data_IF_391193087802
#
_entry.id   IF_391193087802
#
_cell.length_a   1.000
_cell.length_b   1.000
_cell.length_c   1.000
_cell.angle_alpha   90.00
_cell.angle_beta   90.00
_cell.angle_gamma   90.00
#
_symmetry.space_group_name_H-M   'P 1'
#
loop_
_entity.id
_entity.type
_entity.pdbx_description
1 polymer ?
#
# COMPACT_ATOMS: atom_id res chain seq x y z
N UNK A 1 -7.11 -30.85 -15.53
CA UNK A 1 -7.27 -29.41 -14.44
C UNK A 1 -8.40 -29.15 -14.34
N UNK A 2 -8.33 -28.71 -12.78
CA UNK A 2 -10.18 -28.54 -12.18
C UNK A 2 -10.18 -26.94 -12.48
N UNK A 3 -11.45 -26.58 -12.28
CA UNK A 3 -11.67 -25.13 -11.91
C UNK A 3 -11.46 -24.89 -10.44
N UNK A 4 -11.09 -25.68 -9.71
CA UNK A 4 -10.66 -25.37 -7.92
C UNK A 4 -8.58 -25.03 -8.19
N UNK A 5 -8.30 -25.45 -9.32
CA UNK A 5 -6.57 -25.07 -9.37
C UNK A 5 -6.23 -23.39 -10.18
N UNK A 6 -7.88 -22.82 -10.69
CA UNK A 6 -7.62 -21.31 -10.86
C UNK A 6 -8.88 -20.71 -10.23
N UNK A 7 -9.30 -21.12 -8.93
CA UNK A 7 -9.85 -20.34 -7.94
C UNK A 7 -9.65 -20.01 -6.74
N UNK A 8 -9.62 -18.88 -5.95
CA UNK A 8 -9.17 -17.68 -4.82
C UNK A 8 -10.28 -17.53 -4.62
N UNK A 9 -9.88 -16.83 -3.34
CA UNK A 9 -11.00 -16.31 -2.41
C UNK A 9 -10.22 -14.66 -1.65
N UNK A 10 -10.59 -13.21 -1.92
CA UNK A 10 -10.04 -12.36 -1.55
C UNK A 10 -11.29 -12.06 0.13
N UNK A 11 -10.21 -12.10 1.08
CA UNK A 11 -11.10 -12.16 2.05
C UNK A 11 -10.51 -10.57 2.13
N UNK A 12 -11.66 -9.56 2.60
CA UNK A 12 -11.15 -8.25 3.31
C UNK A 12 -11.60 -8.11 4.79
N UNK A 13 -10.50 -7.91 5.70
CA UNK A 13 -10.77 -7.84 7.62
C UNK A 13 -10.19 -6.67 7.90
N UNK A 14 -10.97 -6.25 8.76
CA UNK A 14 -10.46 -5.43 9.52
C UNK A 14 -11.87 -4.25 10.30
N UNK A 15 -11.57 -3.71 10.86
CA UNK A 15 -12.90 -2.75 11.71
C UNK A 15 -13.23 -1.97 10.29
N UNK A 16 -13.54 -1.74 8.96
CA UNK A 16 -13.75 -1.15 8.34
C UNK A 16 -14.77 -2.05 7.55
N UNK A 17 -15.04 -3.29 8.00
CA UNK A 17 -15.59 -4.48 7.41
C UNK A 17 -16.61 -4.75 8.73
N UNK A 18 -16.72 -4.35 9.97
CA UNK A 18 -17.30 -4.96 11.24
C UNK A 18 -18.68 -5.23 11.09
N UNK A 19 -19.17 -3.78 10.63
CA UNK A 19 -21.14 -3.87 10.01
C UNK A 19 -21.21 -4.54 8.51
N UNK A 20 -20.38 -6.00 8.57
CA UNK A 20 -20.27 -6.44 7.09
C UNK A 20 -20.64 -5.18 6.11
N UNK A 21 -19.89 -4.41 5.97
CA UNK A 21 -20.31 -3.87 4.76
C UNK A 21 -18.33 -3.29 4.28
N UNK A 22 -17.95 -2.80 2.91
CA UNK A 22 -17.00 -2.57 2.11
C UNK A 22 -17.34 -1.60 1.22
N UNK A 23 -16.44 -0.42 1.28
CA UNK A 23 -16.50 0.54 0.22
C UNK A 23 -16.54 -0.01 -0.88
N UNK A 24 -17.24 0.47 -1.87
CA UNK A 24 -16.69 0.17 -3.41
C UNK A 24 -15.55 0.56 -4.29
N UNK A 25 -15.17 1.13 -3.92
CA UNK A 25 -14.02 1.76 -4.03
C UNK A 25 -12.76 1.13 -3.96
N UNK A 26 -12.72 0.50 -2.88
CA UNK A 26 -12.16 -0.80 -2.16
C UNK A 26 -12.17 -2.46 -2.85
N UNK A 27 -12.87 -2.43 -2.89
CA UNK A 27 -13.30 -3.87 -4.17
C UNK A 27 -12.67 -3.51 -5.26
N UNK A 28 -13.30 -2.33 -6.11
CA UNK A 28 -12.61 -2.05 -6.98
C UNK A 28 -10.94 -2.17 -7.46
N UNK A 29 -10.56 -1.46 -6.14
CA UNK A 29 -8.98 -1.07 -5.96
C UNK A 29 -8.55 -2.70 -6.18
N UNK A 30 -8.96 -3.53 -5.29
CA UNK A 30 -8.54 -5.04 -5.14
C UNK A 30 -8.66 -5.53 -6.61
N UNK A 31 -10.06 -5.48 -7.11
CA UNK A 31 -10.05 -6.37 -8.34
C UNK A 31 -9.40 -6.06 -9.73
N UNK A 32 -9.44 -4.70 -9.61
CA UNK A 32 -8.45 -3.72 -11.16
C UNK A 32 -6.91 -4.14 -11.13
N UNK A 33 -6.24 -4.12 -9.87
CA UNK A 33 -5.21 -4.08 -9.82
C UNK A 33 -4.79 -6.07 -9.43
N UNK A 34 -5.71 -6.33 -8.70
CA UNK A 34 -5.33 -8.37 -9.14
C UNK A 34 -5.59 -9.05 -10.44
N UNK A 35 -7.00 -8.00 -11.59
CA UNK A 35 -6.72 -8.79 -12.98
C UNK A 35 -5.37 -8.06 -13.69
N UNK A 36 -5.09 -6.82 -13.20
CA UNK A 36 -3.77 -6.48 -14.03
C UNK A 36 -2.80 -7.08 -13.73
N UNK A 37 -2.69 -7.94 -12.40
CA UNK A 37 -1.41 -8.82 -12.23
C UNK A 37 -1.51 -10.02 -12.62
N UNK A 38 -2.69 -10.40 -12.86
CA UNK A 38 -2.72 -11.42 -14.06
C UNK A 38 -2.69 -11.40 -14.70
N UNK A 39 -2.41 -10.63 -15.93
CA UNK A 39 -2.45 -10.25 -17.48
C UNK A 39 -0.79 -10.09 -17.23
N UNK A 40 -0.34 -9.87 -16.49
CA UNK A 40 1.25 -9.19 -16.69
C UNK A 40 1.68 -10.72 -16.61
N UNK A 41 1.57 -11.78 -15.25
CA UNK A 41 1.99 -13.00 -15.01
C UNK A 41 1.50 -13.66 -16.08
N UNK A 42 0.38 -13.33 -17.14
CA UNK A 42 0.12 -14.01 -18.20
C UNK A 42 1.10 -13.92 -19.32
N UNK A 43 1.96 -12.84 -19.22
CA UNK A 43 2.70 -12.13 -20.53
C UNK A 43 4.18 -13.55 -19.99
N UNK A 44 4.49 -13.72 -18.86
CA UNK A 44 5.28 -14.83 -18.74
C UNK A 44 4.80 -16.57 -19.29
N UNK A 45 3.79 -16.81 -18.69
CA UNK A 45 3.27 -17.81 -18.83
C UNK A 45 3.40 -18.25 -20.05
N UNK A 46 2.67 -16.83 -20.90
CA UNK A 46 2.92 -17.16 -22.39
C UNK A 46 4.77 -17.18 -23.02
N UNK A 47 5.34 -16.54 -22.14
CA UNK A 47 7.13 -16.66 -23.02
C UNK A 47 7.33 -15.60 -23.52
N UNK A 48 6.69 -14.14 -23.40
CA UNK A 48 6.45 -13.01 -24.00
C UNK A 48 7.16 -11.98 -22.84
N UNK A 49 8.04 -11.24 -23.84
CA UNK A 49 8.52 -10.22 -23.21
C UNK A 49 7.51 -8.51 -22.84
N UNK A 50 7.79 -8.11 -22.37
CA UNK A 50 6.73 -7.09 -22.25
C UNK A 50 7.77 -5.30 -22.99
N UNK A 51 6.94 -5.44 -24.46
CA UNK A 51 7.17 -4.04 -25.00
C UNK A 51 6.66 -3.10 -24.30
N UNK A 52 7.59 -2.02 -23.93
CA UNK A 52 6.87 -0.76 -23.16
C UNK A 52 5.72 -0.07 -23.44
N UNK A 53 5.05 0.17 -24.62
CA UNK A 53 3.91 0.42 -24.58
C UNK A 53 2.60 -0.74 -25.85
N UNK A 54 3.39 -1.51 -25.56
CA UNK A 54 2.43 -2.61 -25.65
C UNK A 54 1.04 -2.75 -25.10
N UNK A 55 -0.20 -2.34 -25.33
CA UNK A 55 -1.10 -2.52 -24.59
C UNK A 55 -1.19 -4.52 -24.67
N UNK A 56 -2.05 -4.99 -23.91
CA UNK A 56 -1.93 -6.38 -23.34
C UNK A 56 -3.06 -6.57 -25.10
N UNK A 57 -2.33 -7.77 -25.57
CA UNK A 57 -3.49 -8.09 -26.58
C UNK A 57 -5.01 -8.56 -25.91
N UNK A 58 -6.06 -8.24 -26.75
CA UNK A 58 -7.09 -8.74 -26.23
C UNK A 58 -7.19 -9.84 -25.96
N UNK A 59 -6.52 -10.86 -26.54
CA UNK A 59 -6.68 -12.05 -26.53
C UNK A 59 -5.73 -12.53 -25.29
N UNK A 60 -4.77 -12.34 -24.81
CA UNK A 60 -4.53 -12.01 -23.51
C UNK A 60 -5.13 -11.29 -22.41
N UNK A 61 -5.70 -11.10 -22.30
CA UNK A 61 -6.51 -10.11 -21.28
C UNK A 61 -8.13 -10.98 -21.52
N UNK A 62 -8.26 -11.95 -22.68
CA UNK A 62 -10.11 -12.62 -22.32
C UNK A 62 -9.05 -13.82 -21.73
N UNK A 63 -7.63 -14.62 -21.76
CA UNK A 63 -7.17 -15.51 -21.40
C UNK A 63 -6.86 -15.42 -19.83
N UNK A 64 -6.72 -14.36 -19.44
CA UNK A 64 -6.24 -14.16 -18.20
C UNK A 64 -6.99 -13.28 -17.39
N UNK A 65 -8.38 -13.16 -17.57
CA UNK A 65 -9.72 -12.68 -16.73
C UNK A 65 -10.16 -13.02 -15.73
N UNK A 66 -9.96 -12.57 -14.61
CA UNK A 66 -10.57 -12.54 -13.41
C UNK A 66 -11.97 -12.63 -13.06
N UNK A 67 -12.60 -13.32 -13.06
CA UNK A 67 -14.23 -13.68 -13.03
C UNK A 67 -14.44 -13.76 -11.55
N UNK A 68 -15.12 -12.63 -11.16
CA UNK A 68 -15.90 -12.78 -9.83
C UNK A 68 -17.27 -13.96 -9.69
N UNK A 69 -17.07 -14.66 -8.50
CA UNK A 69 -18.45 -15.52 -8.38
C UNK A 69 -19.28 -15.11 -7.61
N UNK A 70 -20.11 -15.72 -6.59
CA UNK A 70 -21.32 -15.29 -6.29
C UNK A 70 -20.62 -15.03 -4.61
N UNK A 71 -20.58 -13.67 -4.22
CA UNK A 71 -19.87 -13.11 -2.58
C UNK A 71 -20.32 -14.05 -2.06
N UNK A 72 -19.57 -14.43 -0.54
CA UNK A 72 -20.22 -15.62 0.41
C UNK A 72 -20.48 -14.82 1.43
N UNK A 73 -21.45 -15.73 2.22
CA UNK A 73 -22.49 -14.73 3.17
C UNK A 73 -21.98 -14.80 4.49
N UNK A 74 -21.81 -13.74 4.98
CA UNK A 74 -21.07 -13.36 6.37
C UNK A 74 -20.26 -12.68 6.58
N UNK A 75 -19.43 -12.35 5.29
CA UNK A 75 -18.02 -11.96 5.21
C UNK A 75 -17.84 -11.20 3.96
N UNK A 76 -17.10 -10.02 3.93
CA UNK A 76 -16.45 -9.54 2.58
C UNK A 76 -15.51 -10.23 1.85
N UNK A 77 -16.08 -11.78 1.32
CA UNK A 77 -15.47 -12.59 0.44
C UNK A 77 -16.05 -12.63 -0.89
N UNK A 78 -14.34 -12.62 -1.52
CA UNK A 78 -14.81 -12.27 -2.94
C UNK A 78 -14.08 -13.57 -3.79
N UNK A 79 -14.91 -14.74 -3.92
CA UNK A 79 -14.52 -15.36 -4.99
C UNK A 79 -14.41 -15.32 -6.22
N UNK A 80 -13.03 -15.60 -6.68
CA UNK A 80 -12.38 -15.35 -7.91
C UNK A 80 -12.06 -16.62 -8.73
N UNK A 81 -12.36 -16.28 -9.89
CA UNK A 81 -11.61 -17.49 -10.69
C UNK A 81 -10.65 -16.79 -11.95
N UNK A 82 -9.51 -17.63 -12.21
CA UNK A 82 -8.93 -16.48 -13.46
C UNK A 82 -8.93 -17.83 -14.51
N UNK A 83 -9.26 -17.09 -15.76
CA UNK A 83 -9.66 -17.99 -16.99
C UNK A 83 -10.81 -17.46 -17.36
N UNK A 84 -10.96 -16.68 -18.64
CA UNK A 84 -12.22 -16.63 -19.43
C UNK A 84 -12.27 -17.12 -20.57
N UNK A 85 -13.35 -16.47 -21.50
CA UNK A 85 -13.98 -17.45 -22.74
C UNK A 85 -13.14 -17.40 -23.99
N UNK A 86 -11.79 -17.65 -23.39
CA UNK A 86 -11.20 -18.10 -24.64
C UNK A 86 -11.02 -19.14 -25.54
N UNK A 87 -10.89 -18.80 -26.88
CA UNK A 87 -11.08 -20.23 -27.57
C UNK A 87 -9.46 -20.74 -27.64
N UNK A 88 -8.92 -20.30 -26.61
CA UNK A 88 -7.23 -21.08 -26.85
C UNK A 88 -7.64 -22.62 -26.02
N UNK A 89 -7.03 -23.80 -26.62
CA UNK A 89 -6.96 -24.70 -25.65
C UNK A 89 -6.09 -24.88 -24.50
N UNK A 90 -5.12 -24.14 -24.47
CA UNK A 90 -3.76 -24.16 -23.36
C UNK A 90 -4.67 -22.96 -22.38
N UNK A 91 -5.55 -22.20 -22.60
CA UNK A 91 -6.51 -21.30 -21.89
C UNK A 91 -6.47 -21.74 -20.08
N UNK A 92 -6.86 -22.81 -19.91
CA UNK A 92 -7.19 -23.10 -18.59
C UNK A 92 -5.47 -23.74 -18.20
N UNK A 93 -4.85 -24.31 -18.67
CA UNK A 93 -3.47 -24.68 -18.24
C UNK A 93 -2.69 -23.65 -17.67
N UNK A 94 -2.61 -22.34 -18.51
CA UNK A 94 -1.82 -21.00 -19.10
C UNK A 94 -2.83 -20.47 -16.89
N UNK A 95 -4.42 -20.50 -17.20
CA UNK A 95 -4.62 -19.76 -16.21
C UNK A 95 -4.43 -20.10 -15.27
N UNK A 96 -4.21 -21.69 -14.55
CA UNK A 96 -3.64 -21.86 -13.22
C UNK A 96 -2.25 -22.26 -13.11
N UNK A 97 -1.68 -22.73 -14.07
CA UNK A 97 -0.23 -21.68 -13.79
C UNK A 97 0.36 -20.17 -13.23
N UNK A 98 -0.65 -19.25 -13.81
CA UNK A 98 -0.79 -17.77 -13.50
C UNK A 98 -1.25 -17.66 -11.78
N UNK A 99 -2.08 -18.51 -11.57
CA UNK A 99 -3.10 -18.55 -10.12
C UNK A 99 -2.50 -19.02 -8.78
N UNK A 100 -1.13 -20.24 -9.53
CA UNK A 100 -0.21 -20.67 -8.61
C UNK A 100 0.95 -19.28 -8.35
N UNK A 101 1.46 -18.96 -9.73
CA UNK A 101 2.58 -17.59 -9.74
C UNK A 101 1.79 -16.86 -8.72
N UNK A 102 0.62 -16.45 -8.68
CA UNK A 102 0.09 -15.08 -7.50
C UNK A 102 0.39 -16.10 -6.23
N UNK A 103 -0.27 -17.09 -6.15
CA UNK A 103 -0.06 -17.35 -5.02
C UNK A 103 1.52 -17.38 -4.40
N UNK A 104 1.83 -18.09 -5.01
CA UNK A 104 3.57 -17.81 -4.38
C UNK A 104 4.06 -16.38 -4.30
N UNK A 105 3.92 -15.64 -5.40
CA UNK A 105 4.57 -14.13 -4.87
C UNK A 105 3.67 -13.62 -3.42
N UNK A 106 2.35 -13.62 -3.20
CA UNK A 106 1.67 -13.71 -2.24
C UNK A 106 2.51 -14.09 -0.76
N UNK A 107 2.81 -15.59 -0.85
CA UNK A 107 3.18 -15.74 0.24
C UNK A 107 4.85 -15.53 0.66
N UNK A 108 5.75 -15.08 -0.53
CA UNK A 108 6.80 -14.44 -0.55
C UNK A 108 7.14 -13.19 0.01
N UNK A 109 5.78 -12.55 -0.58
CA UNK A 109 5.65 -10.90 0.50
C UNK A 109 5.11 -11.51 1.75
N UNK A 110 4.74 -12.27 2.10
CA UNK A 110 4.35 -13.08 3.45
C UNK A 110 5.58 -13.08 4.10
N UNK A 111 6.44 -13.45 3.83
CA UNK A 111 7.88 -14.06 4.31
C UNK A 111 8.74 -13.59 4.57
N UNK A 112 8.89 -11.97 3.38
CA UNK A 112 9.56 -11.07 3.33
C UNK A 112 10.85 -12.04 2.24
N UNK A 113 10.85 -12.52 1.49
CA UNK A 113 12.17 -13.71 1.22
C UNK A 113 11.72 -12.79 -0.48
N UNK A 114 12.60 -12.06 -0.73
CA UNK A 114 13.30 -11.89 -1.89
C UNK A 114 13.72 -12.51 -2.88
N UNK A 115 14.54 -13.69 -2.47
CA UNK A 115 15.06 -14.79 -3.48
C UNK A 115 14.53 -15.36 -3.97
N UNK A 116 12.70 -16.04 -3.26
CA UNK A 116 12.30 -16.66 -3.71
C UNK A 116 10.84 -15.50 -5.01
N UNK A 117 11.06 -14.32 -4.47
CA UNK A 117 10.14 -13.52 -5.76
C UNK A 117 11.36 -13.77 -7.20
N UNK A 118 12.29 -13.71 -7.22
CA UNK A 118 13.49 -13.61 -8.25
C UNK A 118 13.15 -14.84 -8.86
N UNK A 119 12.76 -16.44 -8.62
CA UNK A 119 12.59 -17.01 -8.67
C UNK A 119 11.35 -17.28 -9.28
N UNK A 120 10.57 -17.19 -9.31
CA UNK A 120 9.32 -16.68 -9.04
C UNK A 120 8.73 -15.87 -10.52
N UNK A 121 9.38 -14.65 -10.66
CA UNK A 121 9.63 -13.89 -11.47
C UNK A 121 10.60 -13.37 -12.28
N UNK A 122 11.36 -14.38 -12.75
CA UNK A 122 12.33 -13.86 -13.36
C UNK A 122 12.75 -12.98 -14.27
N UNK A 123 12.09 -12.22 -14.71
CA UNK A 123 12.13 -10.97 -15.90
C UNK A 123 11.87 -9.91 -14.96
N UNK A 124 13.14 -8.86 -13.95
CA UNK A 124 12.97 -8.02 -13.58
C UNK A 124 11.89 -7.01 -14.20
N UNK A 125 11.25 -6.60 -14.99
CA UNK A 125 10.53 -5.20 -15.79
C UNK A 125 9.11 -6.13 -15.52
N UNK A 126 8.74 -7.26 -15.86
CA UNK A 126 7.47 -7.99 -15.51
C UNK A 126 7.35 -7.99 -13.64
N UNK A 127 8.39 -8.64 -13.06
CA UNK A 127 8.36 -8.66 -11.64
C UNK A 127 8.08 -7.00 -11.04
N UNK A 128 8.66 -6.19 -11.25
CA UNK A 128 8.66 -4.61 -11.01
C UNK A 128 7.03 -4.31 -11.29
N UNK A 129 6.45 -4.65 -11.95
CA UNK A 129 4.87 -4.13 -12.64
C UNK A 129 4.35 -5.06 -12.10
N UNK A 130 4.20 -6.35 -11.91
CA UNK A 130 3.64 -7.43 -11.07
C UNK A 130 3.75 -6.66 -9.69
N UNK A 131 4.58 -6.53 -9.06
CA UNK A 131 4.96 -6.18 -7.56
C UNK A 131 4.15 -4.83 -7.26
N UNK A 132 4.44 -4.20 -8.28
CA UNK A 132 3.54 -2.46 -8.22
C UNK A 132 1.92 -2.51 -8.17
N UNK A 133 1.43 -3.81 -8.84
CA UNK A 133 0.21 -3.67 -9.55
C UNK A 133 -0.40 -4.62 -7.45
N UNK A 134 0.68 -5.75 -7.41
CA UNK A 134 -0.03 -6.24 -5.85
C UNK A 134 -0.02 -4.89 -4.96
N UNK A 135 1.27 -4.45 -4.79
CA UNK A 135 0.53 -3.28 -3.91
C UNK A 135 -0.32 -2.65 -3.90
N UNK A 136 -0.71 -2.07 -5.53
CA UNK A 136 -2.13 -1.64 -5.46
C UNK A 136 -3.07 -2.08 -4.97
N UNK A 137 -3.47 -3.36 -4.80
CA UNK A 137 -4.37 -4.20 -4.04
C UNK A 137 -4.25 -3.94 -2.61
N UNK A 138 -3.17 -3.60 -1.67
CA UNK A 138 -3.22 -3.40 -0.25
C UNK A 138 -3.79 -2.37 0.00
N UNK A 139 -3.73 -2.44 1.70
CA UNK A 139 -4.43 -1.17 2.37
C UNK A 139 -3.48 0.08 2.20
N UNK A 140 -3.86 1.13 2.21
CA UNK A 140 -3.06 2.19 3.06
C UNK A 140 -2.66 2.46 4.43
N UNK A 141 -1.76 2.70 4.87
CA UNK A 141 -1.04 2.54 6.27
C UNK A 141 -2.55 3.57 7.16
N UNK A 142 -3.00 2.90 7.55
CA UNK A 142 -4.18 3.25 8.89
C UNK A 142 -5.31 3.70 7.67
N UNK A 143 -5.65 2.85 6.88
CA UNK A 143 -6.81 2.60 6.35
C UNK A 143 -8.39 1.94 7.27
N UNK A 144 -8.06 1.12 8.18
CA UNK A 144 -8.54 -0.16 9.41
C UNK A 144 -9.13 -1.13 8.21
N UNK A 145 -8.29 -1.87 7.38
CA UNK A 145 -8.38 -2.85 6.59
C UNK A 145 -7.00 -3.66 6.28
N UNK A 146 -7.50 -4.91 5.94
CA UNK A 146 -5.99 -6.24 5.72
C UNK A 146 -7.11 -6.59 4.37
N UNK A 147 -5.94 -7.27 3.64
CA UNK A 147 -6.60 -8.35 2.77
C UNK A 147 -5.74 -9.77 2.61
N UNK A 148 -6.75 -10.78 2.83
CA UNK A 148 -5.86 -12.08 3.21
C UNK A 148 -6.45 -12.83 2.22
N UNK A 149 -5.56 -13.45 1.49
CA UNK A 149 -5.85 -14.37 0.92
C UNK A 149 -6.10 -16.05 1.40
N UNK A 150 -6.92 -16.71 0.62
CA UNK A 150 -7.50 -18.34 0.33
C UNK A 150 -7.44 -18.51 -0.77
N UNK A 151 -7.30 -19.94 -0.70
CA UNK A 151 -7.26 -21.26 -1.81
C UNK A 151 -9.00 -21.53 -2.01
N UNK A 152 -9.12 -22.40 -2.85
CA UNK A 152 -10.35 -23.23 -3.11
C UNK A 152 -10.81 -23.61 -2.27
N UNK A 153 -9.95 -23.95 -0.87
CA UNK A 153 -10.46 -25.39 -0.18
C UNK A 153 -10.68 -24.17 1.02
N UNK A 154 -10.58 -23.15 1.15
CA UNK A 154 -10.59 -22.11 2.30
C UNK A 154 -9.45 -21.79 3.08
N UNK A 155 -8.46 -23.01 2.72
CA UNK A 155 -6.96 -22.60 3.41
C UNK A 155 -6.52 -21.23 3.15
N UNK A 156 -6.39 -20.37 4.49
CA UNK A 156 -5.33 -19.20 4.07
C UNK A 156 -3.98 -19.47 3.41
N UNK A 157 -3.63 -18.54 2.43
CA UNK A 157 -2.22 -18.65 1.68
C UNK A 157 -1.98 -17.80 2.03
N UNK A 158 -2.21 -16.50 2.08
CA UNK A 158 -1.25 -15.08 2.75
C UNK A 158 -1.64 -14.14 3.30
N UNK A 159 -1.36 -13.50 4.10
CA UNK A 159 -1.61 -12.42 4.66
C UNK A 159 -1.03 -11.46 4.73
N UNK A 160 -1.84 -10.03 3.86
CA UNK A 160 -0.99 -9.01 3.72
C UNK A 160 -1.54 -7.65 4.55
N UNK A 161 -0.44 -6.63 4.57
CA UNK A 161 -1.20 -5.24 5.21
C UNK A 161 -0.59 -4.47 4.89
N UNK A 162 -0.49 -3.57 5.75
CA UNK A 162 0.18 -2.33 5.78
C UNK A 162 2.16 -1.95 5.69
N UNK A 163 2.20 -2.93 6.00
CA UNK A 163 3.47 -3.55 6.69
C UNK A 163 4.51 -3.82 4.73
N UNK A 164 3.37 -4.71 3.95
CA UNK A 164 3.81 -5.27 2.93
C UNK A 164 3.99 -4.34 1.58
N UNK A 165 3.83 -2.95 1.38
CA UNK A 165 4.04 -2.00 0.43
C UNK A 165 5.28 -1.90 0.65
N UNK A 166 5.78 -1.54 2.38
CA UNK A 166 7.02 -1.25 2.49
C UNK A 166 8.40 -2.23 1.85
N UNK A 167 8.05 -3.74 1.96
CA UNK A 167 8.54 -4.34 1.86
C UNK A 167 8.52 -4.58 -0.07
N UNK A 168 7.26 -4.58 -0.83
CA UNK A 168 7.70 -3.99 -2.27
C UNK A 168 8.39 -3.02 -2.63
N UNK A 169 8.13 -2.03 -1.86
CA UNK A 169 9.08 -0.70 -2.36
C UNK A 169 10.59 -1.09 -2.15
N UNK A 170 11.17 -1.54 -0.67
CA UNK A 170 12.41 -2.32 -0.89
C UNK A 170 12.87 -3.11 -1.99
N UNK A 171 12.06 -4.00 -2.83
CA UNK A 171 11.97 -4.72 -3.65
C UNK A 171 12.25 -4.61 -4.86
N UNK A 172 11.38 -3.01 -5.18
CA UNK A 172 11.27 -2.42 -6.73
C UNK A 172 12.33 -1.32 -6.82
N UNK A 173 12.52 -0.48 -5.71
CA UNK A 173 13.38 0.35 -5.97
C UNK A 173 15.09 0.18 -5.25
N UNK A 174 16.54 0.62 -5.93
CA UNK A 174 17.67 0.33 -4.91
C UNK A 174 17.50 1.31 -3.63
N UNK A 175 18.18 0.56 -2.40
CA UNK A 175 18.21 1.09 -1.31
C UNK A 175 18.97 2.42 -1.24
N UNK A 176 19.72 2.99 -1.73
CA UNK A 176 20.48 3.86 -1.89
C UNK A 176 19.60 5.35 -2.30
N UNK A 177 18.99 4.77 -3.78
CA UNK A 177 18.02 5.90 -3.79
C UNK A 177 16.56 5.46 -2.84
N UNK A 178 16.41 4.64 -2.24
CA UNK A 178 15.38 5.07 -0.94
C UNK A 178 15.77 6.01 -0.24
N UNK A 179 17.06 5.85 0.29
CA UNK A 179 17.56 6.08 1.34
C UNK A 179 17.90 7.97 0.73
N UNK A 180 17.74 8.14 -0.16
CA UNK A 180 18.63 9.64 -0.67
C UNK A 180 16.94 10.31 -1.14
N UNK A 181 15.98 9.69 -1.65
CA UNK A 181 14.83 10.23 -2.11
C UNK A 181 13.67 10.70 -1.19
N UNK A 182 13.19 12.16 -1.45
CA UNK A 182 12.51 12.65 -0.66
C UNK A 182 10.99 12.37 -1.43
N UNK A 183 10.49 13.15 -0.32
CA UNK A 183 8.47 13.14 -0.90
C UNK A 183 7.80 14.54 -1.28
N UNK A 184 8.11 15.13 -1.90
CA UNK A 184 7.10 16.39 -2.49
C UNK A 184 5.74 16.42 -2.52
N UNK A 185 4.71 17.25 -2.05
CA UNK A 185 3.12 17.10 -2.42
C UNK A 185 3.09 18.64 -3.33
N UNK A 186 2.49 18.04 -4.39
CA UNK A 186 2.33 19.27 -5.36
C UNK A 186 0.90 19.34 -6.44
N UNK A 187 0.52 20.59 -6.76
CA UNK A 187 -0.93 20.24 -7.72
C UNK A 187 -0.18 19.55 -9.38
N UNK A 188 -0.92 18.66 -9.84
CA UNK A 188 -0.34 18.38 -11.05
C UNK A 188 -0.84 19.18 -11.90
N UNK A 189 0.09 19.69 -13.10
CA UNK A 189 0.23 21.23 -13.65
C UNK A 189 -0.10 20.53 -15.28
N UNK A 190 0.65 19.12 -15.11
CA UNK A 190 0.91 18.91 -16.95
C UNK A 190 1.55 17.31 -17.01
N UNK A 191 1.22 16.43 -18.06
CA UNK A 191 2.28 15.33 -18.18
C UNK A 191 2.80 15.63 -19.69
N UNK A 192 3.46 15.23 -19.76
CA UNK A 192 4.41 14.69 -21.10
C UNK A 192 5.24 13.57 -21.39
N UNK A 193 4.06 12.79 -21.55
CA UNK A 193 4.71 11.02 -22.15
C UNK A 193 5.50 10.51 -22.98
N UNK A 194 5.95 11.86 -23.89
CA UNK A 194 7.11 11.73 -24.56
C UNK A 194 8.45 11.97 -24.04
N UNK A 195 8.35 13.01 -23.08
CA UNK A 195 9.97 13.30 -22.49
C UNK A 195 9.35 12.80 -21.09
N UNK A 196 8.81 11.57 -20.67
CA UNK A 196 8.55 11.15 -19.77
C UNK A 196 8.64 11.89 -18.09
N UNK A 197 7.89 12.74 -18.29
CA UNK A 197 8.24 14.16 -18.01
C UNK A 197 6.45 14.48 -17.32
N UNK A 198 6.45 14.86 -15.37
CA UNK A 198 5.30 15.86 -15.08
C UNK A 198 5.42 16.79 -14.70
N UNK A 199 4.25 17.61 -14.77
CA UNK A 199 5.01 19.28 -13.97
C UNK A 199 4.24 19.17 -12.83
N UNK A 200 4.30 19.97 -11.34
CA UNK A 200 3.41 20.08 -10.58
C UNK A 200 4.03 21.32 -9.90
N UNK A 201 2.68 22.15 -9.25
CA UNK A 201 2.49 23.29 -8.70
C UNK A 201 3.79 23.14 -7.17
N UNK A 202 4.18 23.41 -6.78
CA UNK A 202 4.61 23.52 -5.55
C UNK A 202 4.51 24.46 -4.71
N UNK A 203 3.41 24.32 -3.08
CA UNK A 203 2.70 24.97 -3.19
C UNK A 203 3.68 26.05 -1.52
N UNK A 204 4.82 25.48 -1.64
CA UNK A 204 5.61 26.32 -0.61
C UNK A 204 6.14 27.90 -1.37
N UNK A 205 6.85 27.49 -2.45
CA UNK A 205 7.39 28.69 -3.35
C UNK A 205 6.40 29.33 -4.74
N UNK A 206 5.15 28.63 -5.05
CA UNK A 206 4.34 28.30 -5.63
C UNK A 206 4.72 28.75 -7.11
N UNK A 207 6.42 27.85 -7.35
CA UNK A 207 6.71 27.35 -8.52
C UNK A 207 6.22 25.97 -9.45
N UNK A 208 6.47 25.90 -10.45
CA UNK A 208 6.44 24.95 -10.98
C UNK A 208 7.65 24.12 -10.76
N UNK A 209 7.73 23.13 -10.45
CA UNK A 209 8.65 21.52 -10.71
C UNK A 209 8.56 20.90 -11.72
N UNK A 210 9.66 20.30 -12.45
CA UNK A 210 9.88 19.51 -13.08
C UNK A 210 10.11 18.07 -12.76
N UNK A 211 9.18 16.95 -12.78
CA UNK A 211 9.87 15.83 -12.23
C UNK A 211 9.61 14.47 -13.27
N UNK A 212 10.58 14.19 -13.57
CA UNK A 212 10.93 13.02 -14.52
C UNK A 212 10.73 11.64 -14.01
N UNK A 213 10.49 10.77 -14.85
CA UNK A 213 10.02 9.54 -14.14
C UNK A 213 10.19 8.62 -15.16
N UNK A 214 10.23 6.96 -14.89
CA UNK A 214 10.32 6.06 -15.83
C UNK A 214 9.32 5.05 -16.17
N UNK A 215 9.13 4.74 -17.30
CA UNK A 215 8.22 4.03 -18.18
C UNK A 215 7.03 3.37 -17.59
N UNK A 216 7.43 2.71 -16.45
CA UNK A 216 7.11 1.83 -15.48
C UNK A 216 6.08 2.72 -14.96
N UNK A 217 6.16 3.98 -14.58
CA UNK A 217 5.17 4.40 -13.49
C UNK A 217 3.85 5.43 -14.48
N UNK A 218 3.75 5.27 -15.58
CA UNK A 218 3.20 5.67 -16.59
C UNK A 218 1.58 5.57 -16.19
N UNK A 219 1.60 4.18 -16.23
CA UNK A 219 0.40 3.50 -15.95
C UNK A 219 -0.19 4.11 -14.72
N UNK A 220 0.39 4.23 -13.17
CA UNK A 220 -0.02 5.20 -12.39
C UNK A 220 -0.52 6.65 -12.51
N UNK A 221 -0.04 7.43 -13.70
CA UNK A 221 -0.07 8.82 -14.22
C UNK A 221 -1.94 8.88 -14.74
N UNK A 222 -1.77 7.98 -15.63
CA UNK A 222 -3.38 7.81 -16.15
C UNK A 222 -4.55 7.50 -15.21
N UNK A 223 -4.44 7.40 -13.62
CA UNK A 223 -5.54 7.48 -12.66
C UNK A 223 -5.51 8.48 -12.15
N UNK A 224 -3.90 8.89 -11.91
CA UNK A 224 -3.69 10.21 -10.97
C UNK A 224 -4.40 11.67 -11.17
N UNK A 225 -5.41 12.02 -11.62
CA UNK A 225 -5.19 13.36 -12.82
C UNK A 225 -6.06 14.07 -12.43
N UNK A 226 -6.05 14.18 -10.93
CA UNK A 226 -7.21 15.62 -10.35
C UNK A 226 -7.32 16.11 -9.26
N UNK A 227 -6.11 15.83 -8.76
CA UNK A 227 -5.75 16.36 -7.12
C UNK A 227 -4.38 16.70 -6.81
N UNK A 228 -3.82 16.64 -5.76
CA UNK A 228 -2.60 17.30 -4.95
C UNK A 228 -2.17 15.62 -4.89
N UNK A 229 -0.68 15.48 -5.55
CA UNK A 229 0.25 14.60 -5.83
C UNK A 229 1.34 14.28 -5.04
N UNK A 230 2.07 13.21 -4.29
CA UNK A 230 2.98 13.08 -4.01
C UNK A 230 4.16 12.36 -4.58
N UNK A 231 4.79 13.11 -5.19
CA UNK A 231 6.29 12.75 -5.92
C UNK A 231 7.31 12.39 -5.08
N UNK A 232 7.75 11.06 -5.07
CA UNK A 232 8.75 10.96 -4.34
C UNK A 232 10.01 10.17 -5.27
N UNK A 233 11.23 10.82 -5.22
CA UNK A 233 12.56 10.93 -5.98
C UNK A 233 13.48 11.22 -5.53
N UNK A 234 14.65 12.07 -5.97
CA UNK A 234 15.72 13.05 -5.90
C UNK A 234 15.82 13.83 -6.01
N UNK A 235 16.01 14.76 -5.61
CA UNK A 235 15.89 15.89 -5.39
C UNK A 235 17.09 17.02 -5.84
N UNK A 236 16.56 18.05 -6.75
CA UNK A 236 17.74 18.79 -7.71
C UNK A 236 17.01 19.93 -6.90
N UNK A 237 17.87 20.82 -6.54
CA UNK A 237 18.32 22.29 -6.04
C UNK A 237 18.45 22.71 -6.67
N UNK A 238 18.04 24.20 -6.48
CA UNK A 238 18.53 25.44 -7.23
C UNK A 238 19.97 25.93 -6.15
N UNK A 239 20.38 26.84 -6.93
CA UNK A 239 21.88 27.70 -6.28
C UNK A 239 21.21 28.01 -4.78
N UNK A 240 20.07 28.38 -4.52
CA UNK A 240 19.20 28.45 -3.20
C UNK A 240 18.77 27.75 -2.25
N UNK A 241 19.27 26.16 -3.24
CA UNK A 241 18.82 25.22 -1.88
C UNK A 241 17.26 24.81 -1.83
N UNK A 242 16.63 25.72 -2.52
CA UNK A 242 14.52 24.96 -3.26
C UNK A 242 15.01 23.72 -4.00
N UNK A 243 14.09 23.23 -3.61
CA UNK A 243 13.61 22.28 -4.54
C UNK A 243 13.23 22.89 -6.65
N UNK A 244 13.67 22.37 -7.10
CA UNK A 244 13.46 23.01 -8.93
C UNK A 244 13.24 22.04 -9.68
N UNK A 245 13.64 20.23 -9.44
CA UNK A 245 13.13 19.40 -9.97
C UNK A 245 12.99 17.87 -9.12
N UNK A 246 13.10 16.99 -9.39
CA UNK A 246 12.91 15.62 -9.01
C UNK A 246 12.84 14.97 -10.12
N UNK A 247 14.64 14.20 -9.84
CA UNK A 247 15.18 13.37 -11.30
C UNK A 247 14.57 11.82 -10.48
N UNK A 248 14.69 10.71 -11.47
CA UNK A 248 14.64 9.55 -11.03
C UNK A 248 13.31 9.13 -10.04
N UNK A 249 12.00 9.55 -10.58
CA UNK A 249 10.86 9.27 -9.78
C UNK A 249 10.98 7.85 -9.26
N UNK A 250 10.36 7.22 -8.12
CA UNK A 250 10.55 6.22 -7.52
C UNK A 250 9.01 5.71 -7.63
N UNK A 251 7.85 7.02 -7.33
CA UNK A 251 6.42 6.60 -6.75
C UNK A 251 5.69 8.20 -7.10
N UNK A 252 4.41 7.69 -7.14
CA UNK A 252 3.73 8.99 -7.83
C UNK A 252 2.28 8.75 -7.18
N UNK A 253 1.52 9.40 -6.54
CA UNK A 253 0.31 9.01 -5.73
C UNK A 253 -0.44 9.95 -5.12
N UNK A 254 -1.88 9.56 -5.41
CA UNK A 254 -2.56 11.03 -5.14
C UNK A 254 -2.49 11.08 -3.53
N UNK A 255 -2.44 12.35 -3.01
CA UNK A 255 -3.01 12.87 -1.17
C UNK A 255 -3.79 12.13 -0.63
N UNK A 256 -3.88 11.12 -0.09
CA UNK A 256 -5.10 10.72 0.74
C UNK A 256 -5.07 11.00 1.64
N UNK A 257 -5.99 11.91 2.26
CA UNK A 257 -6.65 12.44 3.66
C UNK A 257 -8.06 11.54 4.16
N UNK A 258 -8.15 10.37 3.53
CA UNK A 258 -8.98 9.44 4.03
C UNK A 258 -8.93 9.06 5.59
N UNK A 259 -10.20 9.08 6.66
CA UNK A 259 -9.92 8.52 7.58
C UNK A 259 -8.49 7.36 7.93
N UNK A 260 -8.08 8.29 9.49
CA UNK A 260 -6.97 7.36 10.13
C UNK A 260 -7.28 6.52 11.25
N UNK A 261 -7.18 5.08 10.84
CA UNK A 261 -7.44 4.05 12.00
C UNK A 261 -6.35 3.39 12.47
N UNK A 262 -6.30 3.84 13.95
CA UNK A 262 -5.24 2.86 14.82
C UNK A 262 -5.83 1.79 15.73
N UNK A 263 -5.01 0.78 16.01
CA UNK A 263 -5.35 -0.62 16.48
C UNK A 263 -4.90 -1.17 17.31
N UNK A 264 -3.71 -1.32 16.75
CA UNK A 264 -2.33 -1.51 17.66
C UNK A 264 -0.88 -1.73 17.13
N UNK A 265 -0.28 -1.29 18.02
CA UNK A 265 1.23 -1.25 17.83
C UNK A 265 2.03 -2.60 18.50
N UNK A 266 2.76 -2.74 17.98
CA UNK A 266 3.98 -3.86 18.35
C UNK A 266 5.22 -3.66 17.94
N UNK A 267 5.91 -3.03 18.74
CA UNK A 267 7.47 -3.01 18.96
C UNK A 267 8.19 -3.27 19.86
N UNK A 268 9.26 -4.15 19.27
CA UNK A 268 10.28 -5.03 20.15
C UNK A 268 9.38 -6.01 21.07
N UNK A 269 9.28 -5.69 22.84
CA UNK A 269 8.39 -6.85 23.54
C UNK A 269 7.48 -5.92 23.84
N UNK A 270 7.24 -4.83 23.65
CA UNK A 270 5.78 -3.67 23.81
C UNK A 270 5.00 -4.13 22.59
N UNK A 271 3.51 -4.61 23.06
CA UNK A 271 2.37 -4.79 22.49
C UNK A 271 1.33 -3.79 22.92
N UNK A 272 0.65 -3.13 22.30
CA UNK A 272 -0.23 -2.23 23.37
C UNK A 272 -1.80 -2.14 21.91
N UNK A 273 -3.24 -2.65 22.76
CA UNK A 273 -4.22 -3.00 21.97
C UNK A 273 -5.11 -1.85 21.71
N UNK A 274 -5.36 -1.19 20.99
CA UNK A 274 -6.67 0.02 22.02
C UNK A 274 -7.41 -0.53 21.80
N UNK A 275 -8.37 -0.55 22.73
CA UNK A 275 -9.37 -1.53 23.77
C UNK A 275 -10.80 -0.78 22.43
N UNK A 276 -10.92 0.35 21.34
CA UNK A 276 -11.34 0.46 20.46
C UNK A 276 -10.74 1.04 19.33
N UNK A 277 -10.58 0.93 18.40
CA UNK A 277 -9.78 1.47 17.34
C UNK A 277 -9.79 3.22 17.48
N UNK A 278 -8.15 4.04 17.42
CA UNK A 278 -8.27 5.33 17.09
C UNK A 278 -8.77 5.70 15.77
N UNK A 279 -9.88 6.77 16.02
CA UNK A 279 -9.55 7.30 14.59
C UNK A 279 -9.57 8.92 14.27
N UNK A 280 -8.24 8.90 13.65
CA UNK A 280 -7.80 10.12 13.43
C UNK A 280 -8.51 10.91 11.91
N UNK A 281 -8.72 12.11 11.91
CA UNK A 281 -9.01 12.78 10.51
C UNK A 281 -7.41 13.50 10.22
N UNK A 282 -6.89 13.01 8.86
CA UNK A 282 -5.59 13.52 8.59
C UNK A 282 -5.74 15.32 7.91
N UNK A 283 -5.12 15.56 8.27
CA UNK A 283 -5.16 17.19 7.32
C UNK A 283 -3.94 17.65 6.95
N UNK A 284 -3.78 18.50 6.61
CA UNK A 284 -2.69 18.83 5.83
C UNK A 284 -1.89 20.17 6.29
N UNK A 285 -0.63 20.43 6.98
CA UNK A 285 -0.14 21.47 7.53
C UNK A 285 0.02 22.79 6.52
N UNK A 286 0.02 24.17 7.23
CA UNK A 286 -0.30 24.79 6.49
C UNK A 286 0.96 25.15 4.88
N UNK A 287 2.41 24.47 4.82
CA UNK A 287 2.81 24.38 3.88
C UNK A 287 2.31 23.19 2.70
N UNK A 288 1.15 22.36 3.37
CA UNK A 288 0.55 21.19 2.11
C UNK A 288 1.57 20.14 1.75
N UNK A 289 2.83 20.55 2.97
CA UNK A 289 3.53 19.15 3.18
C UNK A 289 3.26 18.36 3.61
N UNK A 290 3.12 18.19 4.90
CA UNK A 290 2.80 17.28 5.79
C UNK A 290 1.63 16.79 6.14
N UNK A 291 1.49 15.91 6.30
CA UNK A 291 0.16 14.76 6.60
C UNK A 291 0.25 15.23 8.57
N UNK A 292 -0.92 15.45 9.24
CA UNK A 292 -0.85 15.84 10.60
C UNK A 292 -2.12 14.85 11.27
N UNK A 293 -1.60 14.20 12.35
CA UNK A 293 -2.58 13.43 12.79
C UNK A 293 -3.03 13.79 14.39
N UNK A 294 -3.95 14.47 15.36
CA UNK A 294 -4.06 15.10 16.31
C UNK A 294 -5.26 14.06 17.34
N UNK A 295 -5.14 14.47 18.48
CA UNK A 295 -5.80 13.43 19.92
C UNK A 295 -5.42 14.47 21.15
N UNK A 296 -5.80 15.85 21.46
CA UNK A 296 -6.05 16.64 22.14
C UNK A 296 -6.11 15.32 24.10
N UNK A 297 -6.99 14.55 23.76
CA UNK A 297 -7.05 13.90 25.06
C UNK A 297 -5.79 13.12 25.18
N UNK A 298 -5.35 12.56 23.95
CA UNK A 298 -4.18 11.92 24.25
C UNK A 298 -2.60 12.42 24.12
N UNK A 299 -2.92 13.55 24.01
CA UNK A 299 -1.62 14.51 23.35
C UNK A 299 -0.79 14.12 22.68
N UNK A 300 -1.39 13.29 21.20
CA UNK A 300 -0.93 13.07 19.89
C UNK A 300 -0.97 14.14 19.21
N UNK A 301 0.12 14.59 18.47
CA UNK A 301 0.47 15.58 17.67
C UNK A 301 1.47 15.00 17.09
N UNK A 302 1.22 14.21 15.73
CA UNK A 302 2.37 13.77 14.78
C UNK A 302 2.62 14.19 13.21
N UNK A 303 3.32 14.23 12.43
CA UNK A 303 3.54 14.59 11.24
C UNK A 303 4.47 14.16 10.86
N UNK A 304 4.13 14.03 9.08
CA UNK A 304 5.17 13.06 8.37
C UNK A 304 4.88 13.96 6.68
N UNK A 305 5.79 13.63 5.71
CA UNK A 305 5.42 14.06 4.48
C UNK A 305 4.66 12.95 3.79
N UNK A 306 4.23 11.35 4.78
CA UNK A 306 3.60 10.57 3.98
C UNK A 306 2.60 9.67 4.62
N UNK A 307 1.83 9.10 4.49
CA UNK A 307 0.22 8.46 5.19
C UNK A 307 1.69 7.30 6.47
N UNK A 308 2.68 6.68 5.38
CA UNK A 308 3.27 5.78 5.81
C UNK A 308 4.03 6.39 6.84
N UNK A 309 4.92 7.22 6.95
CA UNK A 309 6.08 8.20 8.51
C UNK A 309 5.19 8.84 8.99
N UNK A 310 3.96 9.17 8.84
CA UNK A 310 3.00 9.52 9.92
C UNK A 310 2.21 8.09 10.39
N UNK A 311 2.40 6.79 10.08
CA UNK A 311 2.03 5.81 10.87
C UNK A 311 3.16 5.73 11.78
N UNK A 312 4.33 5.19 11.61
CA UNK A 312 5.79 5.38 12.20
C UNK A 312 5.75 6.30 13.53
N UNK A 313 5.75 7.79 13.26
CA UNK A 313 5.51 8.77 13.95
C UNK A 313 4.14 8.07 15.37
N UNK A 314 2.96 8.15 14.63
CA UNK A 314 2.15 7.85 15.72
C UNK A 314 2.57 6.38 16.61
N UNK A 315 3.43 5.36 16.14
CA UNK A 315 3.77 4.44 16.91
C UNK A 315 4.67 4.48 17.79
N UNK A 316 5.92 5.92 17.56
CA UNK A 316 7.08 6.35 18.31
C UNK A 316 6.01 7.00 19.51
N UNK A 317 4.92 7.89 18.86
CA UNK A 317 4.48 8.88 19.80
C UNK A 317 3.78 7.91 21.06
N UNK A 318 2.90 7.21 20.47
CA UNK A 318 2.04 6.31 20.97
C UNK A 318 3.16 5.46 22.34
N UNK A 319 4.46 4.53 21.65
CA UNK A 319 5.30 4.19 22.41
C UNK A 319 5.93 5.11 23.76
N UNK A 320 6.17 6.13 23.48
CA UNK A 320 6.77 6.96 24.42
C UNK A 320 5.39 7.56 25.30
N UNK A 321 4.46 7.94 25.00
CA UNK A 321 3.56 8.00 25.97
C UNK A 321 3.68 6.49 26.89
N UNK A 322 3.59 5.48 26.38
CA UNK A 322 2.97 4.27 26.90
C UNK A 322 4.27 4.10 28.18
N UNK A 323 5.41 4.33 27.66
CA UNK A 323 6.36 4.23 28.56
C UNK A 323 6.92 5.08 29.52
N UNK A 324 6.57 6.63 29.55
CA UNK A 324 6.95 7.86 29.89
C UNK A 324 5.56 7.95 31.00
N UNK A 325 4.64 7.64 31.02
CA UNK A 325 3.47 8.42 31.24
C UNK A 325 2.99 7.16 32.17
N UNK A 326 2.07 6.20 31.22
CA UNK A 326 1.41 4.87 31.46
C UNK A 326 1.96 4.04 32.38
N UNK A 327 3.23 3.28 32.18
CA UNK A 327 3.85 2.75 32.99
C UNK A 327 4.62 3.92 34.56
N UNK A 328 4.74 4.77 34.24
CA UNK A 328 5.36 5.69 35.35
C UNK A 328 4.52 5.68 36.80
N UNK A 329 5.55 5.51 37.96
CA UNK A 329 4.85 5.96 39.33
C UNK A 329 4.36 7.24 39.36
N UNK A 330 3.28 7.16 39.89
CA UNK A 330 2.44 8.39 40.22
C UNK A 330 2.66 9.42 40.77
N UNK A 331 3.96 9.10 42.09
CA UNK A 331 4.45 10.00 42.83
C UNK A 331 5.48 10.78 41.38
N UNK A 332 5.88 10.21 40.71
CA UNK A 332 6.69 10.94 39.35
C UNK A 332 5.64 11.53 38.49
N UNK A 333 4.71 11.94 38.52
CA UNK A 333 3.93 12.66 37.81
C UNK A 333 3.25 14.01 38.51
N UNK A 334 3.27 14.93 37.64
CA UNK A 334 2.15 15.72 38.32
C UNK A 334 0.38 15.55 38.07
N UNK A 335 -0.13 16.48 38.22
CA UNK A 335 -1.40 16.41 38.33
C UNK A 335 -1.97 16.03 36.79
N UNK A 336 -1.53 16.65 35.80
CA UNK A 336 -2.22 16.84 34.31
C UNK A 336 -1.52 15.58 34.02
N UNK A 337 -0.08 14.72 34.08
CA UNK A 337 0.62 13.48 34.11
C UNK A 337 -0.04 12.56 34.18
N UNK A 338 -0.58 12.53 35.32
CA UNK A 338 -1.45 11.86 36.46
C UNK A 338 -2.70 11.41 35.22
N UNK A 339 -3.47 12.32 34.85
CA UNK A 339 -4.91 12.10 33.77
C UNK A 339 -4.38 11.67 32.68
N UNK A 340 -3.20 12.62 31.77
CA UNK A 340 -2.76 11.76 30.80
C UNK A 340 -2.73 10.12 30.95
N UNK A 341 -1.79 9.66 31.67
CA UNK A 341 -1.53 8.48 32.32
C UNK A 341 -2.94 7.80 32.50
N UNK A 342 -4.45 7.84 33.21
CA UNK A 342 -5.47 7.57 33.05
C UNK A 342 -5.97 7.02 31.67
N UNK A 343 -5.82 8.22 31.13
CA UNK A 343 -6.57 7.99 29.49
C UNK A 343 -5.63 6.87 28.67
N UNK A 344 -4.56 7.04 28.85
CA UNK A 344 -3.69 5.91 28.27
C UNK A 344 -4.09 4.54 28.88
N UNK A 345 -3.90 4.40 30.11
CA UNK A 345 -4.45 3.19 30.74
C UNK A 345 -6.01 2.79 30.42
N UNK A 346 -7.27 3.92 30.03
CA UNK A 346 -8.15 3.19 29.35
C UNK A 346 -8.46 3.00 28.18
N UNK A 347 -7.80 3.73 27.44
CA UNK A 347 -7.35 3.49 25.94
C UNK A 347 -6.90 1.93 25.80
N UNK A 348 -6.08 1.82 26.18
CA UNK A 348 -4.96 0.79 25.72
C UNK A 348 -4.96 -0.39 26.44
N UNK A 349 -4.65 -1.46 26.26
CA UNK A 349 -4.63 -2.95 26.85
C UNK A 349 -2.84 -2.92 26.29
N UNK A 350 -2.43 -3.28 27.50
CA UNK A 350 -0.44 -3.07 27.17
C UNK A 350 -0.29 -4.53 28.34
N UNK A 351 0.51 -5.57 26.99
CA UNK A 351 1.09 -6.46 27.62
C UNK A 351 2.68 -6.29 27.15
N UNK A 352 3.79 -6.68 28.46
CA UNK A 352 4.63 -6.43 27.83
C UNK A 352 5.58 -7.96 28.22
N UNK A 353 5.70 -8.49 27.19
CA UNK A 353 6.57 -10.00 27.26
C UNK A 353 7.71 -9.94 28.05
N UNK A 354 8.13 -10.39 29.20
CA UNK A 354 9.17 -10.42 30.14
C UNK A 354 9.91 -11.44 29.25
N UNK A 355 11.42 -10.77 29.01
CA UNK A 355 11.85 -12.02 27.95
C UNK A 355 12.50 -13.60 28.67
#
# INVERSE_FOLDING_TARGET
>A
MTELDRALTFHVEGPLTDAHTLPASVLVQILENAQRAFELIGLQVEGRTVNARARLAKSSAEKFQLICQLPVHGCYAMPVVVGGASDDLFAPEQAAAATQIFKDLMVGIQRRDREEMEIILPDGSIRKRVLESIKGMLPQCGSGWRLDLYDSTGVSVARVGDWSASFIDELTVPTEELAAAQTVTGELRNIDFAARKLTILYPVTRREMDCFYPEELEDLLFKNRRDLLQVTGMMILDDSGVPKAIDDVTDIREMDLSPFSFSRLSRGTLVLTAKRPLKFVPMLDESSQYICLRDDSLGIEVFAETRQKVAVELDEQIAMLWSEYALADDDCLDEVAQGLKQRLLITFDGVTHAA
#
